data_IF_296064375262
#
_entry.id   IF_296064375262
#
_cell.length_a   1.000
_cell.length_b   1.000
_cell.length_c   1.000
_cell.angle_alpha   90.00
_cell.angle_beta   90.00
_cell.angle_gamma   90.00
#
_symmetry.space_group_name_H-M   'P 1'
#
loop_
_entity.id
_entity.type
_entity.pdbx_description
1 polymer ?
#
# COMPACT_ATOMS: atom_id res chain seq x y z
N UNK A 1 12.57 -3.72 -26.88
CA UNK A 1 11.50 -3.06 -26.41
C UNK A 1 11.66 -2.56 -25.46
N UNK A 2 12.77 -1.24 -25.60
CA UNK A 2 12.37 -0.22 -24.55
C UNK A 2 11.15 0.59 -23.87
N UNK A 3 11.21 0.34 -22.92
CA UNK A 3 9.98 1.31 -22.25
C UNK A 3 10.71 2.40 -21.40
N UNK A 4 10.48 3.70 -22.31
CA UNK A 4 10.71 5.06 -21.11
C UNK A 4 9.85 4.65 -19.88
N UNK A 5 10.89 5.33 -18.89
CA UNK A 5 10.52 4.90 -17.49
C UNK A 5 9.44 6.40 -17.09
N UNK A 6 8.77 6.19 -16.57
CA UNK A 6 7.25 7.37 -16.76
C UNK A 6 7.38 7.66 -15.35
N UNK A 7 7.90 8.59 -14.96
CA UNK A 7 7.85 9.43 -13.59
C UNK A 7 6.46 9.31 -12.69
N UNK A 8 5.81 9.93 -13.27
CA UNK A 8 3.96 9.87 -13.09
C UNK A 8 3.57 8.43 -12.70
N UNK A 9 4.36 7.41 -13.10
CA UNK A 9 3.56 6.10 -12.75
C UNK A 9 3.62 5.80 -11.18
N UNK A 10 2.83 5.44 -10.53
CA UNK A 10 2.73 4.86 -9.18
C UNK A 10 3.54 3.47 -9.06
N UNK A 11 4.10 3.38 -7.80
CA UNK A 11 5.02 2.87 -7.30
C UNK A 11 4.21 1.48 -6.54
N UNK A 12 4.16 0.28 -7.52
CA UNK A 12 3.35 -0.94 -7.18
C UNK A 12 4.66 -2.06 -6.53
N UNK A 13 3.43 -1.95 -4.85
CA UNK A 13 4.09 -2.76 -3.87
C UNK A 13 4.00 -3.62 -3.67
N UNK A 14 4.11 -5.02 -4.25
CA UNK A 14 3.85 -6.11 -4.03
C UNK A 14 3.81 -7.25 -3.09
N UNK A 15 2.98 -8.16 -3.01
CA UNK A 15 2.84 -8.96 -1.83
C UNK A 15 4.18 -9.43 -1.06
N UNK A 16 5.35 -9.67 -1.79
CA UNK A 16 6.59 -10.18 -1.71
C UNK A 16 7.67 -9.01 -0.79
N UNK A 17 7.38 -8.01 -1.36
CA UNK A 17 7.98 -6.54 -0.62
C UNK A 17 7.47 -6.12 0.85
N UNK A 18 5.85 -6.25 0.86
CA UNK A 18 5.33 -6.01 2.00
C UNK A 18 5.51 -7.37 3.31
N UNK A 19 6.16 -8.28 2.70
CA UNK A 19 6.43 -9.32 3.50
C UNK A 19 7.21 -9.05 4.22
N UNK A 20 8.45 -9.12 3.44
CA UNK A 20 9.87 -8.46 3.82
C UNK A 20 9.94 -7.24 4.71
N UNK A 21 9.29 -6.48 4.70
CA UNK A 21 9.24 -4.80 5.47
C UNK A 21 8.08 -5.11 6.80
N UNK A 22 8.21 -6.25 7.12
CA UNK A 22 6.99 -6.47 8.19
C UNK A 22 6.03 -6.02 8.11
N UNK A 23 4.98 -5.45 6.78
CA UNK A 23 4.45 -4.19 6.88
C UNK A 23 3.03 -4.18 7.39
N UNK A 24 2.50 -3.29 8.18
CA UNK A 24 1.43 -3.31 9.28
C UNK A 24 0.77 -1.98 7.91
N UNK A 25 -1.19 -3.00 7.88
CA UNK A 25 -1.62 -2.07 6.72
C UNK A 25 -2.73 -1.99 8.35
N UNK A 26 -3.43 -0.57 8.52
CA UNK A 26 -4.47 -0.23 9.29
C UNK A 26 -5.50 -0.27 8.39
N UNK A 27 -6.48 -0.46 8.19
CA UNK A 27 -7.71 -0.66 7.25
C UNK A 27 -8.52 0.71 7.70
N UNK A 28 -8.88 0.42 9.13
CA UNK A 28 -9.58 1.74 9.50
C UNK A 28 -9.25 3.15 9.56
N UNK A 29 -7.53 3.55 9.59
CA UNK A 29 -7.32 4.66 9.28
C UNK A 29 -7.12 4.87 8.12
N UNK A 30 -6.48 3.86 7.34
CA UNK A 30 -5.77 4.01 6.11
C UNK A 30 -4.37 4.06 6.00
N UNK A 31 -3.48 3.75 7.26
CA UNK A 31 -2.27 3.84 7.24
C UNK A 31 -1.20 2.43 6.81
N UNK A 32 -0.09 3.02 6.58
CA UNK A 32 0.41 2.01 5.73
C UNK A 32 2.10 2.17 6.89
N UNK A 33 2.45 0.99 7.25
CA UNK A 33 3.30 1.45 8.35
C UNK A 33 4.71 0.30 7.84
N UNK A 34 5.90 1.15 7.50
CA UNK A 34 7.15 0.27 7.27
C UNK A 34 8.51 0.23 8.59
N UNK A 35 8.93 -0.81 8.75
CA UNK A 35 9.82 -1.27 9.88
C UNK A 35 11.28 -1.22 8.70
N UNK A 36 12.11 0.15 9.24
CA UNK A 36 13.28 0.35 8.35
C UNK A 36 14.47 0.48 9.27
N UNK A 37 15.66 -0.21 9.55
CA UNK A 37 16.68 0.23 10.57
C UNK A 37 16.25 0.40 11.85
N UNK A 38 14.93 -0.15 12.17
CA UNK A 38 14.31 -0.54 13.52
C UNK A 38 13.12 1.00 13.60
N UNK A 39 13.49 2.14 12.93
CA UNK A 39 12.61 2.86 12.93
C UNK A 39 11.07 2.74 11.95
N UNK A 40 9.90 3.30 12.46
CA UNK A 40 8.42 2.93 11.51
C UNK A 40 8.75 4.64 10.64
N UNK A 41 8.24 4.01 9.20
CA UNK A 41 7.48 4.90 8.27
C UNK A 41 6.32 4.52 8.04
N UNK A 42 5.97 5.68 8.13
CA UNK A 42 4.11 5.79 8.15
C UNK A 42 3.72 6.47 7.09
N UNK A 43 3.30 6.05 6.07
CA UNK A 43 2.69 6.43 4.95
C UNK A 43 1.03 6.48 5.06
N UNK A 44 0.01 7.58 4.17
CA UNK A 44 -1.36 7.53 4.98
C UNK A 44 -1.71 7.84 3.28
N UNK A 45 -3.01 7.09 3.08
CA UNK A 45 -4.22 7.13 1.69
C UNK A 45 -4.06 8.79 1.19
N UNK A 46 -4.14 9.41 2.50
CA UNK A 46 -4.74 10.72 2.70
C UNK A 46 -3.68 12.18 1.74
N UNK A 47 -2.62 11.37 2.20
CA UNK A 47 -1.54 12.40 1.54
C UNK A 47 -0.73 12.11 0.20
N UNK A 48 -1.41 10.87 -0.28
CA UNK A 48 -1.16 10.19 -1.48
C UNK A 48 -2.31 11.07 -2.47
N UNK A 49 -1.68 11.64 -4.20
CA UNK A 49 -2.37 12.01 -4.77
C UNK A 49 -3.52 10.88 -5.44
N UNK A 50 -4.79 10.97 -5.12
CA UNK A 50 -5.78 10.42 -5.30
C UNK A 50 -5.95 9.65 -7.09
N UNK A 51 -5.54 8.45 -7.32
CA UNK A 51 -5.86 8.86 -8.96
C UNK A 51 -7.18 9.02 -9.09
N UNK A 52 -7.18 10.11 -10.48
CA UNK A 52 -8.33 11.00 -10.97
C UNK A 52 -9.45 10.44 -11.18
N UNK A 53 -9.68 8.50 -11.46
CA UNK A 53 -10.58 7.61 -11.29
C UNK A 53 -10.37 6.56 -9.99
N UNK A 54 -11.97 6.53 -9.89
CA UNK A 54 -12.29 5.77 -8.95
C UNK A 54 -12.22 4.15 -8.83
N UNK A 55 -10.79 3.73 -8.59
CA UNK A 55 -10.72 2.42 -8.11
C UNK A 55 -11.80 1.42 -7.12
N UNK A 56 -12.65 0.62 -7.78
CA UNK A 56 -13.53 -0.27 -7.11
C UNK A 56 -12.22 -1.12 -6.02
N UNK A 57 -11.93 -0.41 -4.90
CA UNK A 57 -11.38 -1.03 -3.92
C UNK A 57 -12.50 -2.12 -3.16
N UNK A 58 -12.08 -3.13 -3.29
CA UNK A 58 -13.04 -4.37 -2.50
C UNK A 58 -12.21 -4.28 -0.92
N UNK A 59 -12.88 -4.59 -0.37
CA UNK A 59 -12.91 -5.07 1.52
C UNK A 59 -13.15 -6.15 1.84
N UNK A 60 -12.49 -7.26 1.89
CA UNK A 60 -12.26 -8.46 2.37
C UNK A 60 -12.30 -8.66 3.90
N UNK A 61 -13.57 -8.85 4.36
CA UNK A 61 -13.88 -8.99 5.41
C UNK A 61 -13.41 -10.75 6.15
N UNK A 62 -12.28 -11.02 7.22
CA UNK A 62 -12.35 -12.20 7.29
C UNK A 62 -13.90 -12.60 8.21
N UNK A 63 -14.24 -14.02 7.64
CA UNK A 63 -15.47 -14.79 8.23
C UNK A 63 -14.72 -15.81 8.98
N UNK A 64 -15.04 -15.50 10.25
CA UNK A 64 -14.99 -16.31 11.45
C UNK A 64 -15.81 -17.33 11.41
N UNK A 65 -15.40 -18.63 10.85
CA UNK A 65 -16.07 -19.86 10.68
C UNK A 65 -16.22 -20.14 12.38
N UNK A 66 -17.03 -20.16 12.97
CA UNK A 66 -17.22 -20.54 14.54
C UNK A 66 -18.07 -21.73 14.41
#
# INVERSE_FOLDING_TARGET
MDIEEDEEAPILLGRPFLSTGKTLIDMETGEIKFRVDEKVVTFNHTGMEQPKEKTECYQIDLVDDL
#
